data_IF_394870210900
#
_entry.id   IF_394870210900
#
_cell.length_a   1.000
_cell.length_b   1.000
_cell.length_c   1.000
_cell.angle_alpha   90.00
_cell.angle_beta   90.00
_cell.angle_gamma   90.00
#
_symmetry.space_group_name_H-M   'P 1'
#
loop_
_entity.id
_entity.type
_entity.pdbx_description
1 polymer ?
#
# COMPACT_ATOMS: atom_id res chain seq x y z
N UNK A 1 -12.92 32.54 5.02
CA UNK A 1 -11.37 32.37 4.26
C UNK A 1 -11.73 30.72 4.13
N UNK A 2 -11.29 29.81 3.11
CA UNK A 2 -11.40 28.20 3.42
C UNK A 2 -10.15 28.36 3.45
N UNK A 3 -9.23 28.29 4.64
CA UNK A 3 -7.65 27.66 4.59
C UNK A 3 -6.97 26.75 3.63
N UNK A 4 -6.21 26.69 2.59
CA UNK A 4 -6.23 25.51 1.83
C UNK A 4 -5.41 24.86 2.15
N UNK A 5 -5.56 23.66 3.05
CA UNK A 5 -5.04 22.87 3.48
C UNK A 5 -4.05 22.33 2.63
N UNK A 6 -2.76 22.00 3.04
CA UNK A 6 -1.88 21.29 1.69
C UNK A 6 -2.74 19.40 1.75
N UNK A 7 -2.38 18.90 0.76
CA UNK A 7 -3.11 17.96 0.42
C UNK A 7 -1.74 17.06 0.99
N UNK A 8 -2.28 15.94 1.85
CA UNK A 8 -1.00 14.82 2.14
C UNK A 8 -0.80 13.56 1.24
N UNK A 9 0.24 13.13 1.22
CA UNK A 9 0.15 11.86 -0.21
C UNK A 9 0.77 10.43 1.10
N UNK A 10 -0.14 9.32 1.13
CA UNK A 10 0.32 8.36 1.55
C UNK A 10 1.24 7.50 1.17
N UNK A 11 2.45 7.68 0.82
CA UNK A 11 3.47 6.22 0.59
C UNK A 11 3.11 5.22 1.72
N UNK A 12 2.70 3.96 0.33
CA UNK A 12 1.99 2.54 1.20
C UNK A 12 2.88 1.26 0.84
N UNK A 13 2.56 0.86 1.73
CA UNK A 13 3.11 -1.24 1.63
C UNK A 13 2.06 -2.05 2.27
N UNK A 14 1.89 -2.71 1.94
CA UNK A 14 0.92 -4.40 1.79
C UNK A 14 1.67 -5.06 2.92
N UNK A 15 1.57 -5.27 4.29
CA UNK A 15 2.26 -6.25 4.57
C UNK A 15 2.15 -7.85 4.41
N UNK A 16 2.32 -8.55 5.18
CA UNK A 16 2.33 -10.26 5.56
C UNK A 16 0.88 -9.82 6.24
N UNK A 17 0.73 -9.06 7.06
CA UNK A 17 -0.50 -9.49 7.81
C UNK A 17 -1.35 -8.96 6.73
N UNK A 18 -1.10 -9.05 5.85
CA UNK A 18 -2.61 -7.75 4.61
C UNK A 18 -2.94 -6.52 5.01
N UNK A 19 -1.87 -5.76 5.71
CA UNK A 19 -2.50 -4.26 6.09
C UNK A 19 -1.77 -3.36 5.38
N UNK A 20 -2.51 -2.41 4.72
CA UNK A 20 -1.50 -1.67 4.40
C UNK A 20 -1.15 -0.66 5.18
N UNK A 21 0.01 -0.19 5.10
CA UNK A 21 0.88 0.83 6.36
C UNK A 21 1.87 1.78 5.13
N UNK A 22 2.03 2.97 5.74
CA UNK A 22 3.17 3.97 5.17
C UNK A 22 3.13 4.85 5.81
N UNK A 23 4.16 6.16 5.56
CA UNK A 23 3.91 7.43 6.28
C UNK A 23 3.43 8.49 5.11
N UNK A 24 2.86 9.66 5.45
CA UNK A 24 2.64 10.73 4.93
C UNK A 24 3.34 11.48 4.81
N UNK A 25 3.31 12.49 3.44
CA UNK A 25 4.37 13.35 2.81
C UNK A 25 3.63 14.27 2.26
N UNK A 26 4.14 15.67 2.68
CA UNK A 26 3.50 16.69 1.70
C UNK A 26 3.26 16.78 0.17
N UNK A 27 2.34 17.05 -0.57
CA UNK A 27 2.51 16.86 -1.87
C UNK A 27 3.09 17.51 -2.40
N UNK A 28 3.50 18.33 -2.27
CA UNK A 28 4.39 18.95 -2.85
C UNK A 28 6.29 18.24 -2.85
N UNK A 29 5.98 17.59 -1.86
CA UNK A 29 7.67 17.19 -1.76
C UNK A 29 7.60 15.87 -2.37
N UNK A 30 6.42 15.32 -2.86
CA UNK A 30 6.03 13.72 -3.51
C UNK A 30 7.19 13.18 -4.38
N UNK A 31 7.61 14.55 -5.47
CA UNK A 31 8.56 14.55 -6.32
C UNK A 31 9.88 14.07 -6.04
N UNK A 32 10.30 15.05 -4.77
CA UNK A 32 11.60 14.72 -4.14
C UNK A 32 11.71 13.20 -3.08
N UNK A 33 10.71 13.18 -2.43
CA UNK A 33 10.48 11.87 -2.37
C UNK A 33 10.44 10.46 -2.60
N UNK A 34 9.84 10.84 -4.07
CA UNK A 34 10.25 9.41 -4.98
C UNK A 34 11.79 9.25 -4.86
N UNK A 35 12.35 10.34 -4.93
CA UNK A 35 14.38 9.94 -5.16
C UNK A 35 15.32 9.50 -4.03
N UNK A 36 13.66 9.68 -2.94
CA UNK A 36 14.56 8.88 -1.70
C UNK A 36 13.79 8.20 -0.51
N UNK A 37 12.87 7.86 -1.01
CA UNK A 37 11.66 7.15 -0.26
C UNK A 37 11.51 7.53 0.82
N UNK A 38 10.76 6.93 2.12
CA UNK A 38 10.40 7.48 3.27
C UNK A 38 11.37 6.47 4.49
N UNK A 39 11.63 7.23 5.34
CA UNK A 39 12.24 5.82 6.03
C UNK A 39 11.27 4.72 6.78
N UNK A 40 11.38 3.39 6.36
CA UNK A 40 10.92 1.99 6.74
C UNK A 40 11.49 1.17 7.50
N UNK A 41 11.33 0.33 8.58
CA UNK A 41 12.05 -0.71 9.51
C UNK A 41 11.89 -2.05 8.95
N UNK A 42 12.78 -2.85 9.18
CA UNK A 42 12.83 -4.46 8.75
C UNK A 42 11.52 -5.10 9.84
N UNK A 43 11.91 -4.34 11.30
CA UNK A 43 10.61 -4.90 12.24
C UNK A 43 9.22 -5.22 12.06
N UNK A 44 9.04 -4.06 11.02
CA UNK A 44 7.45 -4.05 10.48
C UNK A 44 6.89 -5.52 9.81
N UNK A 45 7.90 -5.99 9.12
CA UNK A 45 7.05 -7.11 8.40
C UNK A 45 6.71 -8.10 9.78
N UNK A 46 6.87 -8.06 10.98
CA UNK A 46 6.77 -8.72 12.06
C UNK A 46 5.50 -8.06 12.46
N UNK A 47 4.71 -7.62 12.49
CA UNK A 47 3.81 -7.19 12.96
C UNK A 47 2.46 -7.99 12.43
N UNK A 48 1.59 -8.69 13.47
CA UNK A 48 0.91 -9.42 13.37
C UNK A 48 -0.51 -8.51 13.28
N UNK A 49 -2.06 -9.37 12.34
CA UNK A 49 -3.20 -8.52 12.26
C UNK A 49 -3.49 -7.98 13.48
N UNK A 50 -3.13 -8.27 15.01
CA UNK A 50 -3.71 -7.99 15.94
C UNK A 50 -2.37 -6.79 16.65
N UNK A 51 -1.80 -6.36 15.57
CA UNK A 51 -0.89 -4.96 16.41
C UNK A 51 0.29 -5.67 17.65
N UNK A 52 0.58 -6.23 17.54
CA UNK A 52 1.71 -7.12 17.80
C UNK A 52 3.02 -7.53 17.38
N UNK A 53 3.90 -7.14 17.39
CA UNK A 53 5.48 -7.95 16.98
C UNK A 53 5.49 -9.61 17.32
N UNK A 54 5.57 -10.56 16.56
CA UNK A 54 5.71 -11.64 16.58
C UNK A 54 7.22 -11.81 17.81
N UNK A 55 7.15 -13.01 18.25
CA UNK A 55 8.30 -13.24 19.23
C UNK A 55 8.54 -14.97 19.23
N UNK A 56 9.80 -14.93 18.70
CA UNK A 56 11.44 -13.98 18.67
C UNK A 56 10.92 -13.31 17.04
N UNK A 57 11.27 -12.38 17.25
CA UNK A 57 11.60 -11.07 15.99
C UNK A 57 12.93 -11.28 15.60
N UNK A 58 12.81 -12.19 14.01
CA UNK A 58 13.95 -12.06 13.48
C UNK A 58 15.22 -11.09 13.03
N UNK A 59 13.96 -10.01 13.28
CA UNK A 59 15.19 -8.61 12.56
C UNK A 59 15.55 -7.70 13.93
N UNK A 60 15.28 -7.89 14.88
CA UNK A 60 15.22 -6.91 16.35
C UNK A 60 14.70 -5.39 16.07
N UNK A 61 15.25 -4.55 16.64
CA UNK A 61 14.60 -3.39 16.62
C UNK A 61 16.34 -2.40 15.87
N UNK A 62 17.31 -2.88 15.22
CA UNK A 62 18.04 -2.73 14.57
C UNK A 62 17.90 -2.55 12.75
N UNK A 63 18.20 -1.28 12.05
CA UNK A 63 18.04 -1.00 10.75
C UNK A 63 16.98 0.03 10.50
N UNK A 64 17.68 0.39 9.25
CA UNK A 64 16.50 1.43 8.74
C UNK A 64 16.75 0.44 7.08
N UNK A 65 15.29 0.63 6.54
CA UNK A 65 14.76 0.86 5.20
C UNK A 65 14.56 2.21 4.96
N UNK A 66 14.40 1.92 3.13
CA UNK A 66 13.42 2.80 2.78
C UNK A 66 12.08 2.45 1.76
N UNK A 67 11.02 3.28 1.82
CA UNK A 67 9.99 3.00 0.89
C UNK A 67 9.73 3.75 -0.01
N UNK A 68 10.23 3.53 -0.95
CA UNK A 68 10.45 4.24 -2.48
C UNK A 68 8.78 4.49 -2.91
N UNK A 69 8.25 5.71 -3.22
CA UNK A 69 6.85 5.63 -3.81
C UNK A 69 7.09 4.79 -5.41
N UNK A 70 6.77 4.35 -5.76
CA UNK A 70 6.12 4.05 -7.06
C UNK A 70 4.99 4.97 -7.93
N UNK A 71 5.56 6.23 -8.59
CA UNK A 71 4.33 6.99 -9.04
C UNK A 71 3.63 6.91 -10.32
N UNK A 72 3.88 5.81 -10.99
CA UNK A 72 3.05 4.98 -11.55
C UNK A 72 1.88 4.12 -10.96
N UNK A 73 2.10 3.76 -10.08
CA UNK A 73 0.99 3.36 -9.07
C UNK A 73 0.10 4.17 -7.70
N UNK A 74 0.26 5.61 -8.29
CA UNK A 74 -0.45 6.45 -7.88
C UNK A 74 -2.13 6.20 -7.85
N UNK A 75 -2.56 6.27 -7.08
CA UNK A 75 -4.34 6.36 -6.84
C UNK A 75 -5.07 7.66 -5.98
N UNK A 76 -5.45 8.21 -6.61
CA UNK A 76 -6.10 9.51 -5.90
C UNK A 76 -7.34 10.10 -6.22
N UNK A 77 -8.37 10.38 -5.16
CA UNK A 77 -9.40 10.70 -5.22
C UNK A 77 -10.04 11.91 -4.51
N UNK A 78 -10.98 12.47 -4.92
CA UNK A 78 -11.54 13.19 -4.06
C UNK A 78 -13.04 13.20 -3.53
N UNK A 79 -13.70 12.13 -3.93
CA UNK A 79 -15.19 11.38 -4.03
C UNK A 79 -15.38 10.96 -2.31
N UNK A 80 -14.03 10.85 -1.35
CA UNK A 80 -14.52 10.52 0.09
C UNK A 80 -15.26 11.85 1.20
N UNK A 81 -15.70 13.28 0.20
CA UNK A 81 -16.18 14.35 1.25
C UNK A 81 -15.14 15.04 2.02
N UNK A 82 -14.23 14.38 2.16
CA UNK A 82 -12.48 15.23 2.69
C UNK A 82 -12.29 16.51 2.42
N UNK A 83 -11.91 17.32 2.92
CA UNK A 83 -11.39 18.62 2.76
C UNK A 83 -10.43 19.02 1.99
N UNK A 84 -8.71 17.24 2.12
CA UNK A 84 -8.34 17.26 1.12
C UNK A 84 -8.44 15.56 0.16
N UNK A 85 -8.31 15.27 -0.81
CA UNK A 85 -7.97 14.12 -1.50
C UNK A 85 -7.94 13.14 -0.80
N UNK A 86 -7.88 12.09 -1.23
CA UNK A 86 -7.50 10.71 -0.87
C UNK A 86 -6.43 10.30 -1.53
N UNK A 87 -5.10 10.28 -1.34
CA UNK A 87 -3.78 9.90 -2.20
C UNK A 87 -2.69 8.89 -1.30
N UNK A 88 -2.69 8.04 -2.43
CA UNK A 88 -1.85 7.04 -1.62
C UNK A 88 -0.78 6.44 -3.16
N UNK A 89 0.23 6.44 -2.69
CA UNK A 89 0.92 5.90 -3.56
C UNK A 89 1.61 4.56 -3.23
N UNK A 90 1.60 3.59 -3.65
CA UNK A 90 2.55 1.96 -3.17
C UNK A 90 3.82 1.96 -3.95
N UNK A 91 4.34 1.87 -3.06
CA UNK A 91 5.60 1.81 -3.20
C UNK A 91 6.74 0.22 -2.74
N UNK A 92 8.02 0.22 -2.75
CA UNK A 92 8.65 -0.85 -2.71
C UNK A 92 9.41 -0.20 -2.01
N UNK A 93 10.10 -1.57 -1.09
CA UNK A 93 11.15 -1.70 0.19
C UNK A 93 12.42 -1.84 -0.11
N UNK A 94 13.65 -1.18 -0.16
CA UNK A 94 14.73 -1.08 -0.24
C UNK A 94 15.65 -1.24 1.11
N UNK A 95 17.23 -1.95 0.56
CA UNK A 95 18.12 -1.59 1.44
C UNK A 95 18.43 0.28 1.62
N UNK A 96 19.11 0.28 2.19
CA UNK A 96 20.02 1.76 2.43
C UNK A 96 20.57 2.04 0.76
N UNK A 97 21.19 0.95 0.36
CA UNK A 97 21.87 1.07 -1.05
C UNK A 97 20.98 1.30 -2.16
N UNK A 98 19.67 1.10 -1.81
CA UNK A 98 18.44 0.44 -3.07
C UNK A 98 18.25 -0.59 -3.70
N UNK A 99 19.36 -1.41 -3.12
CA UNK A 99 19.05 -2.90 -3.14
C UNK A 99 17.32 -3.62 -2.66
N UNK A 100 16.83 -4.33 -3.36
CA UNK A 100 15.56 -4.62 -3.31
C UNK A 100 15.86 -5.52 -1.75
N UNK A 101 14.89 -4.96 -0.72
CA UNK A 101 14.65 -5.95 0.75
C UNK A 101 14.15 -7.22 0.61
N UNK A 102 14.64 -8.26 0.77
CA UNK A 102 13.73 -9.65 0.86
C UNK A 102 12.91 -9.49 1.21
N UNK A 103 12.12 -8.59 2.36
CA UNK A 103 11.11 -8.56 2.73
C UNK A 103 9.61 -7.67 2.15
N UNK A 104 9.94 -7.09 0.93
CA UNK A 104 9.19 -6.31 0.00
C UNK A 104 8.32 -7.38 -0.62
N UNK A 105 6.32 -7.64 -0.35
CA UNK A 105 6.67 -8.24 -1.12
C UNK A 105 5.99 -7.94 -2.48
N UNK A 106 5.94 -7.02 -2.81
CA UNK A 106 6.09 -6.07 -4.19
C UNK A 106 6.75 -6.53 -4.55
N UNK A 107 8.28 -6.46 -4.40
CA UNK A 107 8.82 -6.59 -5.06
C UNK A 107 9.33 -8.30 -5.75
N UNK A 108 8.39 -9.37 -4.30
CA UNK A 108 8.28 -10.69 -4.39
C UNK A 108 7.75 -11.05 -5.96
N UNK A 109 6.25 -9.75 -5.86
CA UNK A 109 5.13 -10.20 -7.23
C UNK A 109 6.06 -9.78 -8.04
N UNK A 110 6.57 -8.78 -8.36
CA UNK A 110 7.29 -7.93 -9.36
C UNK A 110 7.90 -9.55 -9.96
N UNK A 111 8.78 -9.54 -9.05
CA UNK A 111 10.13 -10.76 -9.16
C UNK A 111 9.91 -11.93 -10.05
N UNK A 112 8.43 -12.65 -9.28
CA UNK A 112 7.89 -13.99 -9.80
C UNK A 112 6.93 -13.47 -11.35
N UNK A 113 6.93 -12.58 -11.28
CA UNK A 113 6.12 -11.85 -13.02
C UNK A 113 7.11 -12.13 -14.21
N UNK A 114 8.39 -11.94 -13.80
CA UNK A 114 9.41 -11.46 -14.64
C UNK A 114 9.89 -12.75 -14.94
N UNK A 115 10.13 -13.78 -13.53
CA UNK A 115 10.67 -15.27 -13.93
C UNK A 115 9.30 -15.73 -14.94
N UNK A 116 8.09 -15.81 -14.33
CA UNK A 116 7.21 -16.54 -15.40
C UNK A 116 6.98 -16.35 -17.12
N UNK A 117 7.68 -14.44 -17.30
CA UNK A 117 7.54 -14.19 -18.19
C UNK A 117 9.27 -15.07 -19.31
N UNK A 118 9.97 -14.80 -18.76
CA UNK A 118 11.46 -15.60 -18.94
C UNK A 118 11.47 -16.53 -19.49
N UNK A 119 10.66 -17.50 -18.23
CA UNK A 119 10.54 -19.03 -18.30
C UNK A 119 9.85 -19.36 -19.47
N UNK A 120 8.58 -18.65 -19.94
CA UNK A 120 7.22 -19.21 -20.37
C UNK A 120 7.12 -18.15 -21.47
N UNK A 121 7.23 -17.15 -21.89
CA UNK A 121 7.01 -15.76 -22.64
C UNK A 121 5.53 -15.39 -22.43
N UNK A 122 5.06 -16.14 -21.64
CA UNK A 122 3.26 -15.63 -20.90
C UNK A 122 3.24 -14.22 -19.93
N UNK A 123 2.72 -14.06 -20.28
CA UNK A 123 1.90 -12.43 -18.95
C UNK A 123 0.74 -13.09 -18.45
N UNK A 124 0.49 -12.33 -17.07
CA UNK A 124 -0.61 -12.16 -16.33
C UNK A 124 -1.22 -11.36 -16.38
N UNK A 125 -3.10 -11.65 -16.87
CA UNK A 125 -3.94 -10.47 -16.65
C UNK A 125 -4.77 -11.10 -15.40
N UNK A 126 -5.07 -10.22 -14.03
CA UNK A 126 -5.93 -10.62 -13.09
C UNK A 126 -6.47 -9.19 -13.08
N UNK A 127 -8.13 -9.83 -12.30
CA UNK A 127 -8.75 -9.10 -11.65
C UNK A 127 -9.20 -10.09 -10.88
N UNK A 128 -9.41 -9.15 -9.20
CA UNK A 128 -9.87 -9.45 -8.00
C UNK A 128 -11.35 -8.96 -7.43
N UNK A 129 -12.28 -10.02 -7.48
CA UNK A 129 -13.96 -9.69 -6.96
C UNK A 129 -13.66 -9.43 -5.28
N UNK A 130 -14.01 -7.99 -4.58
CA UNK A 130 -14.10 -8.30 -3.37
C UNK A 130 -15.49 -7.90 -2.93
N UNK A 131 -15.65 -9.19 -2.38
CA UNK A 131 -17.52 -8.83 -1.32
C UNK A 131 -17.12 -8.08 -0.09
N UNK A 132 -17.89 -7.86 0.19
CA UNK A 132 -17.82 -6.99 1.81
C UNK A 132 -19.19 -6.63 2.55
N UNK A 133 -19.20 -6.44 3.56
CA UNK A 133 -20.38 -6.65 4.18
C UNK A 133 -20.47 -4.91 4.31
N UNK A 134 -21.62 -3.98 4.56
CA UNK A 134 -21.89 -2.66 5.18
C UNK A 134 -22.70 -2.78 6.11
N UNK A 135 -22.23 -2.97 7.26
CA UNK A 135 -22.90 -2.88 8.77
C UNK A 135 -23.41 -1.51 8.84
N UNK A 136 -24.55 -1.27 9.48
CA UNK A 136 -25.17 -0.05 10.08
C UNK A 136 -25.41 0.73 9.22
N UNK A 137 -25.76 0.56 7.75
CA UNK A 137 -26.03 1.70 6.74
C UNK A 137 -27.73 2.14 6.57
N UNK A 138 -28.45 1.40 7.41
CA UNK A 138 -30.03 1.35 6.77
C UNK A 138 -30.31 1.22 5.89
N UNK A 139 -29.65 0.36 5.22
CA UNK A 139 -29.99 -0.14 3.96
C UNK A 139 -31.62 -0.94 4.05
N UNK A 140 -32.21 -1.34 3.25
CA UNK A 140 -33.36 -1.70 3.08
C UNK A 140 -33.60 -3.30 2.64
N UNK A 141 -34.02 -4.42 3.27
CA UNK A 141 -33.76 -5.63 2.85
C UNK A 141 -33.58 -5.83 1.53
N UNK A 142 -32.76 -6.31 0.70
CA UNK A 142 -32.61 -6.93 -1.05
C UNK A 142 -32.39 -8.35 -1.07
N UNK A 143 -32.23 -8.90 -2.31
CA UNK A 143 -32.16 -10.04 -2.52
C UNK A 143 -31.05 -9.75 -2.88
N UNK A 144 -30.09 -10.79 -2.76
CA UNK A 144 -28.06 -10.60 -3.12
C UNK A 144 -28.05 -10.77 -4.84
N UNK A 145 -27.78 -10.25 -5.42
CA UNK A 145 -27.29 -9.87 -7.31
C UNK A 145 -28.56 -9.95 -7.57
N UNK A 146 -29.55 -8.50 -7.37
CA UNK A 146 -30.78 -8.32 -7.78
C UNK A 146 -30.85 -6.67 -8.32
N UNK A 147 -31.36 -6.32 -9.14
CA UNK A 147 -31.54 -4.58 -9.48
C UNK A 147 -31.80 -4.06 -8.24
N UNK A 148 -32.49 -4.45 -7.20
CA UNK A 148 -33.08 -3.33 -6.25
C UNK A 148 -31.79 -2.98 -5.14
N UNK A 149 -30.49 -3.74 -5.50
CA UNK A 149 -29.34 -3.34 -4.48
C UNK A 149 -28.65 -2.43 -5.44
N UNK A 150 -28.70 -2.15 -6.46
CA UNK A 150 -27.93 -0.75 -7.33
C UNK A 150 -28.48 0.34 -6.76
#
# INVERSE_FOLDING_TARGET
>A
MTSTVEPLVAVVTTDLSAVTRGRFVAESKLQKTATTGVGWLQANLSLTPFNSIVDPNPWGSSGDLRLIPDLEARFRTTRTGSATPFDMVAGDIVELDGSPWLGCTRTMLKDALADLKAATGLSVIAAFEHEFNVADSGFPPAHSMSFAAL
#
